data_IF_047589662581
#
_entry.id   IF_047589662581
#
_cell.length_a   1.000
_cell.length_b   1.000
_cell.length_c   1.000
_cell.angle_alpha   90.00
_cell.angle_beta   90.00
_cell.angle_gamma   90.00
#
_symmetry.space_group_name_H-M   'P 1'
#
loop_
_entity.id
_entity.type
_entity.pdbx_description
1 polymer ?
#
# COMPACT_ATOMS: atom_id res chain seq x y z
N UNK A 1 17.74 -49.46 51.45
CA UNK A 1 16.74 -50.32 51.24
C UNK A 1 16.51 -48.76 50.26
N UNK A 2 16.58 -48.81 48.49
CA UNK A 2 15.85 -48.57 47.73
C UNK A 2 15.52 -46.93 47.20
N UNK A 3 16.39 -46.49 46.94
CA UNK A 3 16.15 -44.70 46.38
C UNK A 3 15.16 -45.21 44.77
N UNK A 4 13.70 -45.14 44.83
CA UNK A 4 13.16 -44.79 43.65
C UNK A 4 13.44 -43.84 42.60
N UNK A 5 14.23 -44.12 41.92
CA UNK A 5 14.36 -43.10 40.24
C UNK A 5 12.96 -42.72 39.67
N UNK A 6 11.93 -42.15 39.81
CA UNK A 6 11.19 -41.90 39.17
C UNK A 6 11.42 -41.51 37.99
N UNK A 7 11.24 -42.56 36.96
CA UNK A 7 11.17 -42.71 35.23
C UNK A 7 10.23 -41.92 34.70
N UNK A 8 9.77 -40.57 35.09
CA UNK A 8 9.13 -39.55 34.34
C UNK A 8 9.78 -39.10 33.23
N UNK A 9 9.90 -39.28 32.20
CA UNK A 9 10.59 -39.79 31.16
C UNK A 9 10.60 -38.31 30.95
N UNK A 10 12.17 -37.85 30.07
CA UNK A 10 12.59 -36.76 29.68
C UNK A 10 11.59 -37.01 28.48
N UNK A 11 10.51 -36.49 27.85
CA UNK A 11 10.15 -37.18 26.59
C UNK A 11 10.24 -35.97 25.16
N UNK A 12 10.65 -36.43 24.39
CA UNK A 12 11.21 -35.67 23.14
C UNK A 12 10.51 -34.71 23.22
N UNK A 13 9.00 -34.38 23.67
CA UNK A 13 8.16 -33.12 23.28
C UNK A 13 8.56 -31.75 24.35
N UNK A 14 8.97 -32.99 25.43
CA UNK A 14 9.52 -32.02 26.56
C UNK A 14 10.78 -31.48 26.41
N UNK A 15 11.38 -31.74 25.80
CA UNK A 15 13.05 -31.49 25.17
C UNK A 15 13.13 -30.54 23.85
N UNK A 16 11.86 -30.70 22.94
CA UNK A 16 11.65 -29.91 21.48
C UNK A 16 11.02 -28.52 21.89
N UNK A 17 9.99 -29.18 22.96
CA UNK A 17 9.22 -28.07 23.51
C UNK A 17 10.00 -26.92 24.82
N UNK A 18 10.52 -27.49 25.37
CA UNK A 18 11.41 -26.10 25.83
C UNK A 18 12.91 -25.85 24.74
N UNK A 19 13.61 -26.63 24.04
CA UNK A 19 14.37 -25.76 23.58
C UNK A 19 13.97 -24.99 22.19
N UNK A 20 12.72 -25.40 22.08
CA UNK A 20 12.05 -24.50 20.90
C UNK A 20 11.86 -22.97 21.91
N UNK A 21 11.71 -22.71 23.09
CA UNK A 21 11.32 -21.90 23.63
C UNK A 21 12.73 -20.82 23.84
N UNK A 22 13.31 -21.44 24.15
CA UNK A 22 14.88 -20.74 24.55
C UNK A 22 15.35 -20.03 22.91
N UNK A 23 15.49 -20.52 22.03
CA UNK A 23 15.23 -19.84 20.40
C UNK A 23 15.01 -18.88 20.15
N UNK A 24 13.84 -18.57 20.32
CA UNK A 24 12.79 -17.52 19.81
C UNK A 24 13.06 -16.06 20.61
N UNK A 25 13.96 -15.96 21.96
CA UNK A 25 13.57 -15.23 22.57
C UNK A 25 15.27 -14.36 22.18
N UNK A 26 16.01 -15.02 21.46
CA UNK A 26 17.15 -14.32 20.98
C UNK A 26 17.37 -13.59 19.30
N UNK A 27 16.32 -14.16 18.61
CA UNK A 27 16.33 -13.82 17.14
C UNK A 27 15.64 -12.16 16.67
N UNK A 28 15.11 -11.66 17.39
CA UNK A 28 14.89 -10.18 17.03
C UNK A 28 15.48 -9.16 18.17
N UNK A 29 16.35 -9.88 19.15
CA UNK A 29 16.95 -9.21 19.93
C UNK A 29 17.87 -8.11 19.44
N UNK A 30 17.90 -7.07 18.45
CA UNK A 30 18.62 -6.23 17.69
C UNK A 30 18.60 -6.63 16.61
N UNK A 31 17.40 -6.46 15.92
CA UNK A 31 16.87 -6.53 14.80
C UNK A 31 16.77 -4.87 14.57
N UNK A 32 17.36 -3.89 14.68
CA UNK A 32 16.54 -2.60 13.84
C UNK A 32 15.94 -3.10 12.46
N UNK A 33 14.26 -2.72 12.58
CA UNK A 33 13.76 -2.60 12.01
C UNK A 33 13.71 -1.33 11.37
N UNK A 34 14.01 -0.99 10.42
CA UNK A 34 13.94 0.13 9.76
C UNK A 34 12.69 0.95 9.62
N UNK A 35 12.75 1.62 9.87
CA UNK A 35 11.64 2.87 9.99
C UNK A 35 11.03 2.80 8.29
N UNK A 36 10.91 2.67 7.10
CA UNK A 36 10.67 2.72 6.48
C UNK A 36 9.60 3.52 5.76
N UNK A 37 8.93 4.60 6.94
CA UNK A 37 8.00 5.85 6.15
C UNK A 37 8.62 6.31 5.17
N UNK A 38 8.87 6.03 3.92
CA UNK A 38 9.33 7.02 3.09
C UNK A 38 8.08 7.82 2.88
N UNK A 39 8.72 9.22 3.12
CA UNK A 39 7.94 10.41 2.61
C UNK A 39 7.68 9.92 0.91
N UNK A 40 6.93 9.26 0.70
CA UNK A 40 6.72 9.15 -1.10
C UNK A 40 5.43 10.43 -1.37
N UNK A 41 5.73 10.88 -2.63
CA UNK A 41 4.32 11.32 -2.71
C UNK A 41 3.36 10.83 -3.23
N UNK A 42 2.95 10.11 -2.87
CA UNK A 42 1.80 9.37 -2.64
C UNK A 42 0.69 9.92 -3.73
N UNK A 43 1.01 10.62 -4.30
CA UNK A 43 0.12 11.20 -5.50
C UNK A 43 0.15 10.21 -6.56
N UNK A 44 -1.55 10.01 -6.91
CA UNK A 44 -2.33 9.09 -7.88
C UNK A 44 -2.47 10.03 -8.86
N UNK A 45 -1.04 9.35 -10.06
CA UNK A 45 -1.32 10.08 -11.62
C UNK A 45 -1.91 9.52 -12.62
N UNK A 46 -2.74 10.05 -12.89
CA UNK A 46 -3.92 9.53 -13.71
C UNK A 46 -3.65 10.12 -15.24
N UNK A 47 -3.89 9.29 -16.70
CA UNK A 47 -3.93 10.02 -18.04
C UNK A 47 -5.62 9.29 -18.57
N UNK A 48 -5.82 10.23 -19.25
CA UNK A 48 -6.76 9.97 -19.73
C UNK A 48 -6.79 10.13 -21.52
N UNK A 49 -7.48 9.08 -22.15
CA UNK A 49 -7.49 8.74 -23.47
C UNK A 49 -9.25 8.63 -23.83
N UNK A 50 -9.49 9.21 -25.05
CA UNK A 50 -10.57 10.05 -25.16
C UNK A 50 -10.84 11.34 -24.16
N UNK A 51 -11.28 12.48 -25.09
CA UNK A 51 -11.71 13.08 -24.32
C UNK A 51 -13.13 14.14 -24.88
N UNK A 52 -13.78 12.72 -25.28
CA UNK A 52 -15.26 13.26 -25.25
C UNK A 52 -16.11 13.33 -23.54
N UNK A 53 -17.19 13.54 -23.82
CA UNK A 53 -18.16 14.10 -22.53
C UNK A 53 -18.09 12.78 -21.78
N UNK A 54 -18.05 11.69 -21.68
CA UNK A 54 -17.34 10.69 -20.90
C UNK A 54 -16.53 10.61 -20.66
N UNK A 55 -15.69 10.75 -21.34
CA UNK A 55 -14.28 10.54 -20.57
C UNK A 55 -14.17 11.93 -19.60
N UNK A 56 -14.22 12.74 -20.13
CA UNK A 56 -14.07 13.71 -19.15
C UNK A 56 -14.89 14.14 -18.05
N UNK A 57 -16.05 13.17 -17.98
CA UNK A 57 -17.07 12.89 -16.70
C UNK A 57 -15.86 12.03 -16.05
N UNK A 58 -15.79 10.64 -16.16
CA UNK A 58 -14.71 10.43 -15.57
C UNK A 58 -13.37 10.97 -15.26
N UNK A 59 -12.51 11.78 -15.57
CA UNK A 59 -11.71 12.35 -15.40
C UNK A 59 -11.91 13.10 -14.18
N UNK A 60 -13.21 13.85 -14.52
CA UNK A 60 -13.89 14.58 -13.34
C UNK A 60 -14.23 14.22 -12.20
N UNK A 61 -14.83 12.85 -11.94
CA UNK A 61 -14.81 11.73 -11.12
C UNK A 61 -13.87 11.16 -10.22
N UNK A 62 -12.89 10.84 -10.67
CA UNK A 62 -11.49 10.77 -10.44
C UNK A 62 -10.45 11.90 -9.57
N UNK A 63 -10.71 13.12 -10.37
CA UNK A 63 -10.20 14.31 -9.12
C UNK A 63 -10.98 14.38 -8.31
N UNK A 64 -12.13 14.27 -8.40
CA UNK A 64 -13.40 14.26 -7.06
C UNK A 64 -12.50 13.53 -6.07
N UNK A 65 -11.91 12.79 -5.81
CA UNK A 65 -12.20 11.93 -4.96
C UNK A 65 -10.51 12.54 -4.11
N UNK A 66 -10.06 13.32 -4.38
CA UNK A 66 -8.53 13.89 -3.98
C UNK A 66 -8.73 14.03 -2.35
N UNK A 67 -9.91 14.62 -2.03
CA UNK A 67 -9.58 14.59 -0.40
C UNK A 67 -10.27 13.20 0.66
N UNK A 68 -10.82 11.80 -0.04
CA UNK A 68 -10.85 10.99 0.87
C UNK A 68 -9.77 10.20 0.81
N UNK A 69 -9.43 9.94 -1.05
CA UNK A 69 -8.24 8.69 -1.11
C UNK A 69 -6.83 9.19 -1.55
N UNK A 70 -6.84 10.31 -0.82
CA UNK A 70 -5.21 10.86 -1.48
C UNK A 70 -5.10 11.39 -2.52
N UNK A 71 -3.99 12.51 -3.00
CA UNK A 71 -3.46 13.31 -3.86
C UNK A 71 -3.71 12.55 -5.01
N UNK A 72 -4.80 13.22 -6.23
CA UNK A 72 -4.86 12.98 -7.84
C UNK A 72 -4.27 13.73 -8.39
N UNK A 73 -3.87 13.18 -9.18
CA UNK A 73 -3.14 14.51 -10.33
C UNK A 73 -3.34 13.75 -11.99
N UNK A 74 -3.85 15.02 -12.84
CA UNK A 74 -4.03 14.29 -14.36
C UNK A 74 -2.90 14.85 -14.95
N UNK A 75 -1.94 14.12 -15.25
CA UNK A 75 -0.67 14.22 -15.65
C UNK A 75 -0.68 13.83 -17.27
N UNK A 76 -1.50 13.57 -18.34
CA UNK A 76 -1.57 13.37 -19.66
C UNK A 76 -3.26 13.25 -20.21
N UNK A 77 -3.40 14.01 -21.31
CA UNK A 77 -4.80 13.72 -22.00
C UNK A 77 -4.23 13.48 -23.69
N UNK A 78 -5.07 12.89 -23.98
CA UNK A 78 -4.85 12.27 -25.85
C UNK A 78 -6.61 12.33 -25.93
N UNK A 79 -6.71 12.48 -27.18
CA UNK A 79 -7.55 12.59 -28.36
C UNK A 79 -7.60 12.87 -29.88
N UNK A 80 -7.91 12.09 -31.00
CA UNK A 80 -7.79 12.25 -32.17
C UNK A 80 -8.24 13.53 -32.94
N UNK A 81 -9.11 14.27 -31.77
CA UNK A 81 -10.00 15.49 -32.30
C UNK A 81 -8.89 16.37 -31.40
N UNK A 82 -8.73 17.02 -31.70
CA UNK A 82 -7.79 18.61 -30.55
C UNK A 82 -9.10 19.02 -30.24
N UNK A 83 -9.88 19.44 -30.82
CA UNK A 83 -10.86 20.22 -30.10
C UNK A 83 -11.69 19.85 -29.17
N UNK A 84 -11.58 18.60 -28.43
CA UNK A 84 -12.35 17.50 -28.22
C UNK A 84 -11.40 17.71 -26.38
N UNK A 85 -9.50 17.47 -27.07
CA UNK A 85 -9.22 17.74 -25.91
C UNK A 85 -8.91 19.22 -25.25
N UNK A 86 -9.05 19.95 -25.95
CA UNK A 86 -8.89 21.32 -25.37
C UNK A 86 -10.09 22.04 -24.98
N UNK A 87 -11.03 21.62 -25.24
CA UNK A 87 -12.53 21.75 -24.26
C UNK A 87 -12.43 20.89 -22.96
N UNK A 88 -12.00 19.58 -23.44
CA UNK A 88 -12.04 18.95 -21.98
C UNK A 88 -11.01 19.31 -20.77
N UNK A 89 -9.87 19.88 -21.54
CA UNK A 89 -8.82 20.22 -20.96
C UNK A 89 -9.09 21.93 -20.16
N UNK A 90 -9.59 22.92 -20.63
CA UNK A 90 -10.21 23.87 -20.17
C UNK A 90 -11.49 23.73 -18.97
N UNK A 91 -12.45 22.24 -19.21
CA UNK A 91 -13.16 22.32 -18.25
C UNK A 91 -12.97 21.89 -17.10
N UNK A 92 -11.82 20.95 -17.04
CA UNK A 92 -11.29 20.15 -16.52
C UNK A 92 -10.52 20.85 -15.25
N UNK A 93 -9.68 21.35 -15.84
CA UNK A 93 -8.76 22.89 -15.69
C UNK A 93 -9.66 23.50 -14.30
N UNK A 94 -10.49 24.42 -15.46
CA UNK A 94 -11.54 25.13 -14.32
C UNK A 94 -12.23 24.30 -13.36
N UNK A 95 -12.32 23.24 -13.10
CA UNK A 95 -13.41 22.50 -11.81
C UNK A 95 -12.26 22.21 -10.95
N UNK A 96 -10.95 21.95 -11.47
CA UNK A 96 -10.12 21.10 -10.14
C UNK A 96 -8.57 21.62 -10.70
N UNK A 97 -8.82 23.21 -10.27
CA UNK A 97 -7.12 23.84 -9.86
C UNK A 97 -6.34 23.21 -9.09
N UNK A 98 -5.08 22.63 -10.13
CA UNK A 98 -3.87 22.01 -9.32
C UNK A 98 -3.59 22.94 -8.17
#
# INVERSE_FOLDING_TARGET
MEKKIDDSSLSRRSFIGNSGKIAGVGALAGVTLPMVHGKTDDTTKIALVGCGGRGTGAASNALSVSLANGPTKLVAMADVFQHRLDSSYNELKKKHKD
#
